data_IF_080700603923
#
_entry.id   IF_080700603923
#
_cell.length_a   1.000
_cell.length_b   1.000
_cell.length_c   1.000
_cell.angle_alpha   90.00
_cell.angle_beta   90.00
_cell.angle_gamma   90.00
#
_symmetry.space_group_name_H-M   'P 1'
#
loop_
_entity.id
_entity.type
_entity.pdbx_description
1 polymer ?
#
# COMPACT_ATOMS: atom_id res chain seq x y z
N UNK A 1 -7.30 23.96 -26.62
CA UNK A 1 -6.42 23.97 -24.87
C UNK A 1 -6.85 22.29 -24.94
N UNK A 2 -6.42 21.25 -24.63
CA UNK A 2 -7.03 20.17 -24.78
C UNK A 2 -6.63 19.97 -23.04
N UNK A 3 -7.93 19.72 -22.40
CA UNK A 3 -7.61 19.21 -20.82
C UNK A 3 -7.48 17.44 -20.99
N UNK A 4 -6.06 17.38 -20.96
CA UNK A 4 -5.89 16.04 -20.92
C UNK A 4 -5.89 15.32 -19.61
N UNK A 5 -7.43 14.84 -19.30
CA UNK A 5 -7.89 13.62 -18.81
C UNK A 5 -6.65 12.47 -18.42
N UNK A 6 -5.93 13.00 -17.32
CA UNK A 6 -5.06 11.70 -16.71
C UNK A 6 -5.93 10.70 -15.35
N UNK A 7 -6.14 9.90 -16.04
CA UNK A 7 -7.32 8.93 -15.73
C UNK A 7 -6.95 8.13 -14.42
N UNK A 8 -5.68 7.66 -14.09
CA UNK A 8 -4.99 7.13 -13.07
C UNK A 8 -4.37 7.75 -11.84
N UNK A 9 -4.32 8.90 -11.68
CA UNK A 9 -4.00 10.08 -10.81
C UNK A 9 -4.73 9.91 -9.61
N UNK A 10 -6.25 10.44 -9.94
CA UNK A 10 -7.64 10.75 -9.29
C UNK A 10 -7.95 9.11 -8.15
N UNK A 11 -7.35 7.85 -8.64
CA UNK A 11 -7.90 6.85 -8.06
C UNK A 11 -6.32 6.26 -6.57
N UNK A 12 -5.28 6.32 -7.12
CA UNK A 12 -4.45 6.40 -6.32
C UNK A 12 -4.72 6.90 -4.86
N UNK A 13 -5.24 8.38 -5.22
CA UNK A 13 -5.14 9.69 -4.02
C UNK A 13 -6.06 9.36 -2.95
N UNK A 14 -7.19 8.85 -3.63
CA UNK A 14 -8.33 8.49 -2.47
C UNK A 14 -8.17 7.61 -2.10
N UNK A 15 -7.34 6.52 -2.14
CA UNK A 15 -7.71 5.17 -0.90
C UNK A 15 -6.59 5.62 -0.25
N UNK A 16 -5.62 6.56 -0.11
CA UNK A 16 -4.98 7.20 1.06
C UNK A 16 -5.27 7.63 1.72
N UNK A 17 -6.55 8.34 1.91
CA UNK A 17 -7.67 8.68 3.04
C UNK A 17 -8.00 7.87 3.68
N UNK A 18 -7.20 7.60 5.28
CA UNK A 18 -7.55 6.62 6.11
C UNK A 18 -7.35 7.37 7.52
N UNK A 19 -8.48 7.31 8.81
CA UNK A 19 -8.41 7.88 9.41
C UNK A 19 -7.20 7.94 10.54
N UNK A 20 -6.11 7.66 10.21
CA UNK A 20 -4.59 7.39 10.84
C UNK A 20 -3.11 7.45 10.05
N UNK A 21 -3.36 8.15 8.90
CA UNK A 21 -2.44 8.97 8.30
C UNK A 21 -1.43 10.20 9.02
N UNK A 22 -0.42 10.19 8.60
CA UNK A 22 0.42 11.00 9.08
C UNK A 22 0.32 12.77 8.40
N UNK A 23 -0.11 13.19 8.33
CA UNK A 23 -0.33 14.66 8.11
C UNK A 23 1.14 14.75 7.29
N UNK A 24 1.43 15.38 6.10
CA UNK A 24 2.76 16.42 5.14
C UNK A 24 3.20 14.63 5.17
N UNK A 25 2.98 13.51 5.37
CA UNK A 25 4.03 12.33 5.00
C UNK A 25 3.90 11.83 3.27
N UNK A 26 3.03 12.13 2.82
CA UNK A 26 2.02 11.97 1.46
C UNK A 26 3.65 12.28 0.17
N UNK A 27 3.54 11.29 -0.41
CA UNK A 27 4.43 11.03 -1.52
C UNK A 27 4.01 10.54 -2.86
N UNK A 28 4.12 10.77 -3.87
CA UNK A 28 3.54 10.40 -5.22
C UNK A 28 4.98 9.88 -6.05
N UNK A 29 4.73 8.72 -6.42
CA UNK A 29 6.24 7.65 -6.79
C UNK A 29 5.75 7.78 -8.35
N UNK A 30 6.84 8.23 -9.24
CA UNK A 30 7.08 7.98 -10.47
C UNK A 30 8.52 6.96 -10.60
N UNK A 31 7.79 5.91 -11.19
CA UNK A 31 9.63 5.18 -11.43
C UNK A 31 9.70 4.57 -10.37
N UNK A 32 11.00 4.07 -10.17
CA UNK A 32 12.07 3.27 -9.67
C UNK A 32 12.60 3.96 -8.52
N UNK A 33 13.21 5.00 -8.51
CA UNK A 33 13.90 6.38 -8.85
C UNK A 33 13.30 7.13 -7.21
N UNK A 34 11.83 7.08 -7.77
CA UNK A 34 11.23 8.03 -6.52
C UNK A 34 10.93 6.96 -5.42
N UNK A 35 10.54 6.16 -5.64
CA UNK A 35 10.62 5.00 -4.01
C UNK A 35 11.32 4.45 -3.40
N UNK A 36 12.99 4.74 -4.33
CA UNK A 36 14.40 3.91 -3.40
C UNK A 36 14.64 4.67 -2.03
N UNK A 37 14.46 6.37 -1.80
CA UNK A 37 14.49 6.66 -1.14
C UNK A 37 13.01 6.05 0.54
N UNK A 38 12.21 5.64 0.18
CA UNK A 38 11.40 5.03 1.24
C UNK A 38 11.62 3.40 1.02
N UNK A 39 11.91 2.82 0.60
CA UNK A 39 12.31 0.90 0.56
C UNK A 39 12.64 1.11 -1.09
N UNK A 40 13.78 -0.08 -0.74
CA UNK A 40 14.24 -1.08 -2.03
C UNK A 40 13.60 -2.40 -2.20
N UNK A 41 12.41 -2.65 -2.82
CA UNK A 41 11.72 -3.83 -3.03
C UNK A 41 12.60 -4.91 -3.71
N UNK A 42 13.80 -4.60 -4.48
CA UNK A 42 15.01 -5.01 -5.56
C UNK A 42 14.71 -4.61 -6.28
N UNK A 43 15.69 -4.28 -7.77
CA UNK A 43 16.41 -4.01 -8.53
C UNK A 43 15.32 -3.44 -9.67
N UNK A 44 15.92 -2.67 -10.46
CA UNK A 44 15.25 -2.04 -11.20
C UNK A 44 13.39 -1.80 -11.03
N UNK A 45 12.92 -1.32 -12.69
CA UNK A 45 11.25 -1.26 -11.59
C UNK A 45 10.66 -2.32 -11.64
N UNK A 46 10.69 -2.83 -10.56
CA UNK A 46 9.86 -4.08 -9.89
C UNK A 46 8.83 -4.08 -9.94
N UNK A 47 8.05 -2.81 -9.32
CA UNK A 47 6.60 -2.51 -9.64
C UNK A 47 6.22 -2.11 -11.50
N UNK A 48 6.91 -2.06 -12.20
CA UNK A 48 6.45 -2.16 -13.17
C UNK A 48 5.75 -0.42 -13.45
N UNK A 49 6.47 0.57 -12.99
CA UNK A 49 5.53 1.95 -13.55
C UNK A 49 5.99 2.76 -14.50
N UNK A 50 6.86 2.47 -15.05
CA UNK A 50 7.31 2.74 -16.75
C UNK A 50 7.26 4.16 -16.98
N UNK A 51 7.27 4.98 -15.77
CA UNK A 51 6.67 6.16 -16.05
C UNK A 51 5.66 6.66 -15.93
N UNK A 52 4.66 5.69 -16.26
CA UNK A 52 3.07 6.00 -16.60
C UNK A 52 2.27 5.63 -15.46
N UNK A 53 2.64 4.83 -14.40
CA UNK A 53 2.08 4.31 -13.50
C UNK A 53 2.12 4.64 -12.43
N UNK A 54 1.20 5.51 -11.73
CA UNK A 54 1.81 6.45 -10.68
C UNK A 54 1.41 5.90 -9.28
N UNK A 55 2.22 5.38 -7.72
CA UNK A 55 1.85 5.08 -6.72
C UNK A 55 1.74 6.53 -5.84
N UNK A 56 1.01 6.11 -4.76
CA UNK A 56 0.97 7.14 -3.43
C UNK A 56 1.31 6.13 -2.42
N UNK A 57 2.42 7.20 -1.56
CA UNK A 57 2.32 6.59 -0.42
C UNK A 57 2.49 7.27 0.65
N UNK A 58 1.53 7.19 2.07
CA UNK A 58 2.38 7.84 2.96
C UNK A 58 2.80 7.03 4.50
N UNK A 59 2.85 7.67 5.70
CA UNK A 59 2.97 7.22 6.52
C UNK A 59 1.69 7.05 7.31
N UNK A 60 1.96 6.56 8.47
CA UNK A 60 0.33 6.10 9.01
C UNK A 60 0.70 5.23 10.04
N UNK A 61 -0.11 5.36 11.28
CA UNK A 61 -0.04 4.83 12.96
C UNK A 61 -1.22 4.15 12.69
N UNK A 62 -0.90 3.23 13.61
CA UNK A 62 -1.88 1.99 14.18
C UNK A 62 -2.34 2.72 15.13
N UNK A 63 -3.42 2.06 15.80
CA UNK A 63 -4.22 2.25 17.40
C UNK A 63 -3.55 2.38 18.29
N UNK A 64 -2.34 1.23 18.17
CA UNK A 64 -0.99 1.39 19.36
C UNK A 64 -0.45 2.14 19.75
N UNK A 65 -0.07 3.29 18.33
CA UNK A 65 0.78 4.13 18.33
C UNK A 65 2.28 3.51 17.16
N UNK A 66 2.41 2.42 16.83
CA UNK A 66 3.34 2.13 15.94
C UNK A 66 3.11 2.72 14.85
N UNK A 67 4.37 2.89 13.59
CA UNK A 67 3.96 3.55 12.70
C UNK A 67 4.16 2.28 11.37
N UNK A 68 3.71 2.68 10.31
CA UNK A 68 4.34 2.08 9.02
C UNK A 68 4.13 2.46 7.90
N UNK A 69 4.82 2.37 6.69
CA UNK A 69 4.40 3.00 5.12
C UNK A 69 3.67 2.57 4.84
N UNK A 70 2.91 3.13 3.77
CA UNK A 70 1.70 2.45 2.65
C UNK A 70 1.82 2.87 1.35
N UNK A 71 2.31 2.18 0.95
CA UNK A 71 2.53 1.99 -1.17
C UNK A 71 0.96 1.81 -1.59
N UNK A 72 0.57 2.34 -2.93
CA UNK A 72 -0.68 1.97 -3.22
C UNK A 72 -0.27 2.46 -4.56
N UNK A 73 -0.83 1.18 -5.62
CA UNK A 73 -0.35 1.59 -7.07
C UNK A 73 -1.34 1.21 -7.88
N UNK A 74 -1.88 2.19 -8.65
CA UNK A 74 -3.13 1.46 -9.29
C UNK A 74 -2.62 0.96 -10.82
N UNK A 75 -2.91 -0.08 -11.14
CA UNK A 75 -2.55 -0.48 -12.64
C UNK A 75 -3.73 -0.49 -13.54
N UNK A 76 -3.94 0.01 -15.30
CA UNK A 76 -4.64 -0.43 -15.99
C UNK A 76 -6.03 -1.70 -15.85
N UNK A 77 -5.44 -2.75 -15.81
CA UNK A 77 -6.03 -3.75 -15.61
C UNK A 77 -6.01 -4.97 -13.86
N UNK A 78 -6.81 -5.54 -13.70
CA UNK A 78 -6.16 -6.63 -12.96
C UNK A 78 -5.25 -7.55 -13.03
N UNK A 79 -5.29 -7.86 -14.36
CA UNK A 79 -3.65 -8.64 -14.82
C UNK A 79 -2.91 -8.31 -14.71
N UNK A 80 -2.90 -7.17 -15.26
CA UNK A 80 -1.58 -6.29 -14.89
C UNK A 80 -1.01 -6.14 -13.75
N UNK A 81 -1.93 -5.93 -12.62
CA UNK A 81 -1.49 -5.79 -11.32
C UNK A 81 -1.63 -7.22 -10.82
N UNK A 82 -1.80 -8.23 -11.34
CA UNK A 82 -1.14 -9.80 -10.76
C UNK A 82 0.31 -10.10 -11.85
N UNK A 83 -0.03 -9.41 -12.39
CA UNK A 83 1.70 -9.48 -13.39
C UNK A 83 3.10 -9.31 -12.40
N UNK A 84 2.55 -7.74 -11.97
CA UNK A 84 3.45 -7.09 -11.53
C UNK A 84 3.61 -7.81 -9.74
N UNK A 85 2.15 -8.37 -9.26
CA UNK A 85 2.14 -9.11 -8.09
C UNK A 85 3.62 -10.34 -8.12
N UNK A 86 3.08 -10.64 -9.34
CA UNK A 86 4.26 -12.26 -9.92
C UNK A 86 5.63 -11.92 -10.41
N UNK A 87 5.59 -10.46 -10.56
CA UNK A 87 7.25 -10.66 -10.64
C UNK A 87 7.55 -9.75 -9.70
N UNK A 88 6.96 -9.39 -8.76
CA UNK A 88 7.92 -8.25 -7.47
C UNK A 88 8.39 -9.64 -6.62
N UNK A 89 7.30 -10.91 -6.44
CA UNK A 89 7.52 -12.19 -5.98
C UNK A 89 8.82 -12.43 -6.63
N UNK A 90 9.07 -13.09 -7.51
CA UNK A 90 10.31 -13.54 -8.06
C UNK A 90 11.15 -13.00 -8.21
N UNK A 91 11.49 -11.43 -7.81
CA UNK A 91 12.23 -10.26 -8.30
C UNK A 91 12.75 -9.75 -6.76
N UNK A 92 11.99 -9.95 -5.90
CA UNK A 92 12.31 -9.15 -4.90
C UNK A 92 14.03 -9.32 -3.90
N UNK A 93 14.55 -8.50 -3.34
CA UNK A 93 15.73 -7.91 -2.99
C UNK A 93 15.69 -9.34 -1.81
N UNK A 94 16.94 -9.86 -2.31
CA UNK A 94 17.26 -11.31 -1.23
C UNK A 94 17.53 -10.79 0.48
N UNK A 95 16.91 -9.49 0.36
CA UNK A 95 17.35 -9.17 2.44
C UNK A 95 16.13 -9.18 2.49
N UNK A 96 14.83 -9.15 1.75
CA UNK A 96 13.69 -9.44 2.43
C UNK A 96 13.00 -11.01 1.73
N UNK A 97 12.90 -11.25 3.30
CA UNK A 97 12.63 -12.51 3.32
C UNK A 97 10.84 -12.96 3.50
N UNK A 98 10.04 -14.03 2.42
CA UNK A 98 8.89 -14.22 2.34
C UNK A 98 8.77 -15.15 3.75
N UNK A 99 8.01 -14.64 4.20
CA UNK A 99 7.24 -15.45 5.66
C UNK A 99 5.84 -16.20 4.88
N UNK A 100 5.21 -15.80 4.36
CA UNK A 100 4.02 -16.33 4.02
C UNK A 100 3.33 -16.04 2.56
N UNK A 101 3.08 -16.97 2.27
CA UNK A 101 2.18 -16.64 0.51
C UNK A 101 0.75 -17.17 0.51
N UNK A 102 0.06 -16.51 -0.67
CA UNK A 102 -1.30 -16.14 -0.80
C UNK A 102 -1.56 -16.23 -2.63
N UNK A 103 -2.38 -16.27 -2.95
CA UNK A 103 -2.92 -15.96 -4.15
C UNK A 103 -2.92 -14.66 -4.65
N UNK A 104 -3.71 -13.84 -3.70
CA UNK A 104 -3.64 -12.03 -3.65
C UNK A 104 -2.38 -12.00 -2.99
N UNK A 105 -1.44 -11.62 -2.27
CA UNK A 105 -0.16 -10.90 -1.64
C UNK A 105 0.74 -12.16 -0.92
N UNK A 106 1.44 -11.84 -0.45
CA UNK A 106 2.77 -12.13 0.17
C UNK A 106 3.29 -11.06 1.51
N UNK A 107 3.44 -11.89 2.68
CA UNK A 107 4.33 -11.48 3.60
C UNK A 107 5.79 -11.47 3.75
N UNK A 108 6.51 -10.16 4.07
CA UNK A 108 7.64 -10.17 4.30
C UNK A 108 8.06 -9.64 5.45
N UNK A 109 9.47 -10.09 5.99
CA UNK A 109 10.83 -9.70 6.65
C UNK A 109 11.68 -8.98 6.01
N UNK A 110 12.30 -7.91 6.82
CA UNK A 110 13.37 -7.12 6.02
C UNK A 110 14.57 -7.94 7.13
N UNK A 111 15.72 -6.82 6.96
CA UNK A 111 17.10 -7.18 7.77
C UNK A 111 16.77 -6.57 8.85
N UNK A 112 16.12 -5.47 9.19
CA UNK A 112 16.16 -5.12 10.48
C UNK A 112 14.98 -5.92 11.39
N UNK A 113 14.41 -7.07 10.92
CA UNK A 113 12.89 -7.61 11.60
C UNK A 113 11.99 -6.55 11.73
N UNK A 114 11.99 -5.95 10.39
CA UNK A 114 10.72 -4.82 10.31
C UNK A 114 9.50 -5.84 9.40
N UNK A 115 8.11 -6.12 10.01
CA UNK A 115 7.14 -6.80 8.34
C UNK A 115 6.80 -5.87 7.31
N UNK A 116 6.54 -6.61 6.18
CA UNK A 116 5.71 -6.33 5.35
C UNK A 116 5.04 -6.78 4.90
N UNK A 117 3.75 -6.28 4.18
CA UNK A 117 2.34 -7.62 3.61
C UNK A 117 2.62 -6.57 2.23
N UNK A 118 2.29 -7.29 1.14
CA UNK A 118 1.85 -7.12 0.00
C UNK A 118 0.72 -7.84 -0.75
N UNK A 119 -0.79 -7.08 -0.61
CA UNK A 119 -1.92 -7.21 -1.29
C UNK A 119 -2.18 -6.57 -2.15
N UNK A 120 -2.96 -7.43 -3.22
CA UNK A 120 -3.46 -7.24 -4.57
C UNK A 120 -4.88 -7.02 -4.53
N UNK A 121 -5.34 -5.99 -4.94
CA UNK A 121 -7.07 -5.95 -4.89
C UNK A 121 -7.44 -5.55 -6.18
N UNK A 122 -8.00 -6.21 -7.03
CA UNK A 122 -8.49 -5.96 -8.53
C UNK A 122 -7.15 -5.43 -9.32
N UNK A 123 -7.19 -4.41 -9.67
CA UNK A 123 -6.38 -3.41 -10.39
C UNK A 123 -5.30 -2.79 -9.51
N UNK A 124 -5.35 -2.84 -8.36
CA UNK A 124 -4.12 -2.23 -6.69
C UNK A 124 -3.41 -2.91 -6.04
N UNK A 125 -2.20 -2.68 -6.38
CA UNK A 125 -1.50 -3.12 -5.33
C UNK A 125 -1.35 -2.09 -3.68
N UNK A 126 -1.68 -3.00 -2.74
CA UNK A 126 -1.31 -2.24 -1.65
C UNK A 126 -0.20 -3.06 -0.62
N UNK A 127 1.01 -1.91 -1.14
CA UNK A 127 2.36 -2.45 0.09
C UNK A 127 2.24 -1.57 1.26
N UNK A 128 2.44 -2.45 2.48
CA UNK A 128 2.25 -1.82 3.74
C UNK A 128 4.05 -2.43 4.34
N UNK A 129 4.58 -1.23 4.85
CA UNK A 129 6.31 -1.92 5.44
C UNK A 129 6.73 -1.31 5.99
N UNK A 130 8.14 -1.65 6.81
CA UNK A 130 8.30 -0.95 8.41
C UNK A 130 7.11 -1.12 9.42
N UNK A 131 6.24 -2.22 9.32
CA UNK A 131 5.90 -2.44 10.94
C UNK A 131 6.60 -2.84 11.64
N UNK A 132 6.27 -2.52 12.78
CA UNK A 132 6.58 -3.49 14.00
C UNK A 132 6.74 -5.01 14.03
N UNK A 133 7.46 -5.75 14.85
CA UNK A 133 7.63 -7.30 14.90
C UNK A 133 5.95 -8.07 14.98
N UNK A 134 5.54 -7.04 16.30
CA UNK A 134 4.46 -7.80 17.14
C UNK A 134 3.22 -8.20 16.85
N UNK A 135 2.74 -7.08 15.23
CA UNK A 135 1.42 -7.39 15.00
C UNK A 135 1.11 -8.15 13.65
N UNK A 136 0.24 -9.34 14.64
CA UNK A 136 -0.09 -10.12 14.05
C UNK A 136 -1.30 -9.29 12.88
N UNK A 137 -1.70 -10.31 11.83
CA UNK A 137 -3.08 -9.79 11.19
C UNK A 137 -4.19 -9.58 11.55
N UNK A 138 -4.30 -8.65 11.97
CA UNK A 138 -6.37 -8.59 12.62
C UNK A 138 -6.92 -9.30 11.36
N UNK A 139 -7.40 -10.50 11.71
CA UNK A 139 -8.40 -11.76 10.97
C UNK A 139 -8.78 -10.78 10.66
N UNK A 140 -9.34 -11.09 8.75
CA UNK A 140 -10.23 -10.54 7.95
C UNK A 140 -11.42 -11.51 8.53
N UNK A 141 -12.27 -10.74 9.50
CA UNK A 141 -13.72 -11.23 9.91
C UNK A 141 -14.10 -10.34 11.27
N UNK A 142 -15.32 -9.33 10.87
CA UNK A 142 -15.83 -8.52 11.61
C UNK A 142 -15.53 -7.98 12.10
N UNK A 143 -15.76 -6.80 11.42
CA UNK A 143 -15.98 -5.26 11.73
C UNK A 143 -16.54 -4.66 10.61
N UNK A 144 -17.63 -4.87 10.03
CA UNK A 144 -18.53 -4.23 9.70
C UNK A 144 -19.29 -3.53 10.71
N UNK A 145 -19.34 -2.50 11.56
CA UNK A 145 -19.53 -2.04 13.07
C UNK A 145 -18.40 -0.86 13.39
N UNK A 146 -17.57 -0.36 12.83
CA UNK A 146 -17.44 0.58 14.19
C UNK A 146 -17.61 1.94 12.09
N UNK A 147 -18.41 2.09 11.50
CA UNK A 147 -19.18 3.08 11.00
C UNK A 147 -20.37 3.68 11.25
N UNK A 148 -20.50 2.54 12.15
CA UNK A 148 -22.20 3.09 12.75
C UNK A 148 -22.37 3.85 14.36
N UNK A 149 -21.62 3.85 15.28
CA UNK A 149 -21.55 4.87 15.88
C UNK A 149 -21.31 6.47 16.48
N UNK A 150 -21.26 6.95 14.81
CA UNK A 150 -21.14 8.66 15.09
C UNK A 150 -22.50 8.74 14.77
N UNK A 151 -23.44 8.92 14.86
CA UNK A 151 -24.71 9.44 14.16
C UNK A 151 -26.05 8.61 15.04
N UNK A 152 -25.82 9.54 16.45
CA UNK A 152 -26.60 9.94 17.41
C UNK A 152 -26.64 11.03 18.59
N UNK A 153 -26.23 11.64 18.41
CA UNK A 153 -25.87 13.02 18.88
C UNK A 153 -26.58 14.24 18.66
N UNK A 154 -27.20 14.79 17.88
CA UNK A 154 -27.95 15.94 17.60
C UNK A 154 -29.26 16.34 17.17
N UNK A 155 -29.98 15.37 18.10
CA UNK A 155 -31.30 15.49 18.40
C UNK A 155 -31.84 15.94 19.61
N UNK A 156 -31.56 17.00 20.10
CA UNK A 156 -32.13 17.95 21.11
C UNK A 156 -32.13 19.21 21.64
N UNK A 157 -32.72 20.00 20.77
CA UNK A 157 -33.43 21.22 21.35
C UNK A 157 -33.78 22.04 20.60
#
# INVERSE_FOLDING_TARGET
MVRKNRPNEGRSIRIVQAIQRIHGSERHIRGPVGLQPYFTFGEGDILGLKGTIFGALADYKNVEGSSFTRLIVGYPSPAAAKEVLESLRANLDPYLKITATRPDGFDFIDFQNKRGVVERRSGILDIRFKMAADHSRPPLSKNIAIALIFNKASASR
#
